data_IF_984854375612
#
_entry.id   IF_984854375612
#
_cell.length_a   1.000
_cell.length_b   1.000
_cell.length_c   1.000
_cell.angle_alpha   90.00
_cell.angle_beta   90.00
_cell.angle_gamma   90.00
#
_symmetry.space_group_name_H-M   'P 1'
#
loop_
_entity.id
_entity.type
_entity.pdbx_description
1 polymer ?
#
# COMPACT_ATOMS: atom_id res chain seq x y z
N UNK A 1 8.13 -2.73 11.01
CA UNK A 1 7.39 -1.97 12.18
C UNK A 1 7.48 -3.01 13.48
N UNK A 2 7.68 -2.06 14.69
CA UNK A 2 7.92 -3.05 15.97
C UNK A 2 6.64 -3.96 16.15
N UNK A 3 6.41 -5.18 15.95
CA UNK A 3 5.27 -6.43 15.77
C UNK A 3 4.48 -6.13 17.46
N UNK A 4 3.66 -6.11 17.21
CA UNK A 4 2.41 -6.55 18.80
C UNK A 4 2.41 -7.63 18.62
N UNK A 5 2.56 -8.92 19.04
CA UNK A 5 2.02 -10.33 19.02
C UNK A 5 1.60 -10.22 20.14
N UNK A 6 0.84 -11.11 20.19
CA UNK A 6 -0.48 -11.67 21.01
C UNK A 6 0.29 -12.51 22.28
N UNK A 7 1.52 -12.59 22.29
CA UNK A 7 2.57 -13.52 23.32
C UNK A 7 3.62 -11.89 23.72
N UNK A 8 3.86 -10.81 22.83
CA UNK A 8 4.56 -9.88 23.44
C UNK A 8 3.97 -9.24 24.53
N UNK A 9 3.07 -8.69 24.58
CA UNK A 9 2.20 -7.84 25.37
C UNK A 9 2.38 -8.04 26.99
N UNK A 10 2.05 -9.53 27.55
CA UNK A 10 2.88 -10.01 28.91
C UNK A 10 3.68 -9.05 29.02
N UNK A 11 4.87 -9.34 28.48
CA UNK A 11 6.02 -9.24 29.03
C UNK A 11 6.66 -7.82 28.49
N UNK A 12 5.66 -6.92 27.76
CA UNK A 12 5.97 -5.14 27.45
C UNK A 12 4.89 -4.94 27.47
N UNK A 13 4.11 -4.56 28.97
CA UNK A 13 3.24 -4.21 29.16
C UNK A 13 2.48 -2.48 28.26
N UNK A 14 3.73 -1.76 27.80
CA UNK A 14 3.90 -0.73 27.20
C UNK A 14 3.10 -0.94 26.24
N UNK A 15 3.40 -1.59 25.46
CA UNK A 15 3.15 -1.84 24.02
C UNK A 15 1.72 -2.28 24.22
N UNK A 16 0.89 -2.03 25.05
CA UNK A 16 -0.41 -2.30 24.77
C UNK A 16 -1.15 -1.21 24.89
N UNK A 17 -0.34 -0.06 24.72
CA UNK A 17 -1.00 1.28 24.39
C UNK A 17 -1.06 1.69 22.74
N UNK A 18 -0.22 0.74 22.00
CA UNK A 18 0.14 0.59 20.56
C UNK A 18 -0.84 0.19 19.76
N UNK A 19 -1.92 -0.27 20.74
CA UNK A 19 -2.94 -1.66 19.93
C UNK A 19 -4.15 -0.51 19.70
N UNK A 20 -4.58 -1.18 18.47
CA UNK A 20 -6.12 -0.51 18.04
C UNK A 20 -7.25 -0.57 18.89
N UNK A 21 -7.84 0.00 19.19
CA UNK A 21 -8.88 -0.55 20.08
C UNK A 21 -10.48 -0.09 19.54
N UNK A 22 -11.66 -0.87 19.88
CA UNK A 22 -12.54 -1.36 19.28
C UNK A 22 -13.42 -0.14 20.41
N UNK A 23 -14.23 0.39 19.86
CA UNK A 23 -15.44 1.42 20.69
C UNK A 23 -15.58 1.06 21.99
N UNK A 24 -15.03 -0.85 22.34
CA UNK A 24 -15.45 -0.89 23.85
C UNK A 24 -13.83 -0.87 24.57
N UNK A 25 -12.83 -0.28 23.61
CA UNK A 25 -11.42 -0.48 24.07
C UNK A 25 -10.75 -1.77 23.99
N UNK A 26 -11.20 -2.92 23.43
CA UNK A 26 -10.70 -4.08 23.46
C UNK A 26 -10.23 -4.43 22.08
N UNK A 27 -8.46 -4.66 22.30
CA UNK A 27 -8.25 -5.17 20.63
C UNK A 27 -9.00 -5.34 19.72
N UNK A 28 -8.82 -4.30 18.26
CA UNK A 28 -10.15 -4.51 17.10
C UNK A 28 -9.63 -5.84 16.69
N UNK A 29 -8.85 -6.35 16.36
CA UNK A 29 -8.95 -7.61 16.26
C UNK A 29 -6.77 -7.96 15.94
N UNK A 30 -7.00 -9.00 15.75
CA UNK A 30 -5.21 -9.77 14.69
C UNK A 30 -5.36 -9.62 13.00
N UNK A 31 -3.85 -9.28 12.83
CA UNK A 31 -3.74 -9.90 11.47
C UNK A 31 -2.86 -11.13 11.19
N UNK A 32 -3.02 -11.81 10.94
CA UNK A 32 -1.97 -12.97 10.17
C UNK A 32 -0.93 -12.98 9.58
N UNK A 33 0.57 -12.65 9.94
CA UNK A 33 1.46 -12.54 9.02
C UNK A 33 1.70 -13.84 8.01
N UNK A 34 1.23 -14.37 7.26
CA UNK A 34 1.04 -15.40 6.45
C UNK A 34 1.29 -16.85 7.59
N UNK A 35 0.72 -16.77 8.52
CA UNK A 35 1.06 -18.13 9.37
C UNK A 35 1.99 -18.51 10.50
N UNK A 36 2.95 -17.35 9.81
CA UNK A 36 3.83 -17.04 11.20
C UNK A 36 3.40 -16.39 12.73
N UNK A 37 3.12 -15.58 13.00
CA UNK A 37 2.90 -15.08 14.21
C UNK A 37 0.94 -14.07 13.52
N UNK A 38 0.54 -13.91 14.98
CA UNK A 38 -0.37 -13.11 15.25
C UNK A 38 -0.13 -11.71 15.91
N UNK A 39 -0.67 -10.61 15.11
CA UNK A 39 -0.01 -9.27 15.56
C UNK A 39 -1.32 -8.62 15.68
N UNK A 40 -1.62 -8.07 16.72
CA UNK A 40 -2.36 -7.26 17.01
C UNK A 40 -2.14 -5.61 15.79
N UNK A 41 -3.31 -5.48 15.09
CA UNK A 41 -3.24 -3.99 14.67
C UNK A 41 -3.31 -3.16 15.36
N UNK A 42 -2.15 -1.70 14.91
CA UNK A 42 -1.71 -0.89 15.55
C UNK A 42 -2.84 0.64 15.20
N UNK A 43 -2.25 1.30 16.16
CA UNK A 43 -2.87 2.46 16.29
C UNK A 43 -1.88 3.30 16.07
N UNK A 44 -2.28 3.69 14.82
CA UNK A 44 -1.71 4.64 14.02
C UNK A 44 -1.44 6.08 14.48
N UNK A 45 -2.61 6.48 14.78
CA UNK A 45 -3.24 7.76 15.33
C UNK A 45 -2.56 8.31 16.57
N UNK A 46 -2.55 7.19 17.36
CA UNK A 46 -2.29 7.25 19.01
C UNK A 46 -0.61 7.93 19.18
N UNK A 47 -0.70 9.31 19.77
CA UNK A 47 0.22 9.53 20.70
C UNK A 47 1.65 8.27 21.20
N UNK A 48 1.27 7.55 21.90
CA UNK A 48 2.69 6.64 22.53
C UNK A 48 2.84 6.00 21.21
N UNK A 49 2.34 5.54 20.31
CA UNK A 49 2.88 4.87 19.16
C UNK A 49 3.46 5.65 17.97
N UNK A 50 3.10 6.81 18.20
CA UNK A 50 3.94 8.00 17.01
C UNK A 50 4.73 7.78 17.89
N UNK A 51 5.30 8.52 18.86
CA UNK A 51 6.29 8.76 19.42
C UNK A 51 7.53 7.68 19.24
N UNK A 52 7.05 6.47 19.55
CA UNK A 52 8.08 4.91 20.09
C UNK A 52 8.20 4.84 18.48
N UNK A 53 7.59 5.24 16.96
CA UNK A 53 7.98 5.39 15.49
C UNK A 53 9.12 6.36 15.26
N UNK A 54 9.10 7.24 16.08
CA UNK A 54 10.15 8.63 15.66
C UNK A 54 11.75 7.84 16.74
N UNK A 55 11.09 7.14 17.76
CA UNK A 55 12.77 6.71 18.25
C UNK A 55 13.00 5.46 17.28
N UNK A 56 12.27 4.56 16.89
CA UNK A 56 12.44 3.17 16.13
C UNK A 56 13.30 4.02 15.18
N UNK A 57 12.75 5.04 14.44
CA UNK A 57 13.52 5.73 13.14
C UNK A 57 14.93 6.74 13.54
N UNK A 58 15.38 6.75 14.59
CA UNK A 58 16.37 7.44 15.31
C UNK A 58 17.24 6.04 15.47
N UNK A 59 16.83 5.23 15.68
CA UNK A 59 17.45 3.86 16.32
C UNK A 59 17.84 3.15 15.05
N UNK A 60 16.63 3.14 14.02
CA UNK A 60 17.45 2.70 12.53
C UNK A 60 18.63 3.45 11.85
N UNK A 61 18.44 4.68 12.10
CA UNK A 61 19.62 6.10 11.32
C UNK A 61 20.77 5.94 12.48
N UNK A 62 21.09 5.48 13.45
CA UNK A 62 22.54 4.72 13.74
C UNK A 62 23.12 3.50 13.11
N UNK A 63 22.08 2.60 12.57
CA UNK A 63 22.76 1.37 12.03
C UNK A 63 23.35 1.93 10.17
N UNK A 64 24.38 1.39 9.84
CA UNK A 64 25.33 1.29 8.83
C UNK A 64 24.13 0.79 7.87
N UNK A 65 23.41 1.79 7.48
CA UNK A 65 22.33 1.37 6.45
C UNK A 65 22.75 2.49 5.11
N UNK A 66 22.17 2.53 3.91
CA UNK A 66 21.87 3.63 2.92
C UNK A 66 20.53 4.39 3.23
N UNK A 67 19.71 3.14 3.98
CA UNK A 67 18.00 3.94 3.57
C UNK A 67 17.22 3.45 4.65
N UNK A 68 16.29 3.54 5.09
CA UNK A 68 14.70 3.68 5.58
C UNK A 68 13.76 3.61 4.43
N UNK A 69 13.09 2.31 5.21
CA UNK A 69 12.14 1.83 4.05
C UNK A 69 10.60 1.96 5.14
N UNK A 70 9.81 2.84 4.81
CA UNK A 70 8.15 2.32 5.03
C UNK A 70 6.84 1.37 4.31
N UNK A 71 6.81 0.37 4.78
CA UNK A 71 5.87 -0.40 4.58
C UNK A 71 4.38 0.52 4.65
N UNK A 72 3.74 0.98 3.33
CA UNK A 72 2.57 1.68 3.70
C UNK A 72 2.10 2.44 4.61
N UNK A 73 2.62 3.85 4.99
CA UNK A 73 2.80 4.37 5.84
C UNK A 73 1.48 4.92 6.08
N UNK A 74 0.58 5.55 5.04
CA UNK A 74 -1.27 6.10 4.84
C UNK A 74 -1.82 5.07 5.27
N UNK A 75 -1.82 3.63 4.92
CA UNK A 75 -2.76 2.07 5.29
C UNK A 75 -3.81 1.94 6.56
N UNK A 76 -4.20 2.53 6.57
CA UNK A 76 -5.50 2.77 7.73
C UNK A 76 -5.99 1.64 7.57
N UNK A 77 -5.89 -0.09 8.70
CA UNK A 77 -6.48 -0.60 8.72
C UNK A 77 -7.67 -0.14 9.52
N UNK A 78 -8.06 1.12 10.01
CA UNK A 78 -9.70 1.05 10.95
C UNK A 78 -9.30 2.63 12.00
N UNK A 79 -10.53 2.58 12.82
CA UNK A 79 -10.72 3.52 13.36
C UNK A 79 -10.05 3.11 15.28
N UNK A 80 -9.12 3.73 15.66
CA UNK A 80 -9.22 3.22 16.96
C UNK A 80 -9.67 4.40 18.43
N UNK A 81 -10.52 4.13 18.91
CA UNK A 81 -11.42 4.05 20.31
C UNK A 81 -10.14 4.41 21.61
N UNK A 82 -9.25 4.49 21.12
CA UNK A 82 -8.68 4.51 22.60
C UNK A 82 -8.15 6.15 23.15
N UNK A 83 -7.81 6.67 24.70
CA UNK A 83 -8.21 7.69 25.12
C UNK A 83 -7.42 8.75 24.19
N UNK A 84 -6.19 8.27 24.34
CA UNK A 84 -5.30 9.53 22.98
C UNK A 84 -6.06 9.61 21.64
N UNK A 85 -6.57 8.72 21.11
CA UNK A 85 -7.24 8.86 19.78
C UNK A 85 -8.75 9.83 20.14
N UNK A 86 -9.64 9.71 21.29
CA UNK A 86 -10.71 9.64 21.38
C UNK A 86 -10.61 11.57 21.88
N UNK A 87 -9.39 11.98 22.88
CA UNK A 87 -9.23 13.41 23.17
C UNK A 87 -8.56 14.47 22.29
N UNK A 88 -7.63 13.38 21.20
CA UNK A 88 -7.03 14.09 19.96
C UNK A 88 -8.26 14.71 19.00
N UNK A 89 -8.61 13.90 18.53
CA UNK A 89 -9.70 13.64 17.36
C UNK A 89 -10.91 14.71 17.80
N UNK A 90 -11.32 14.88 19.04
CA UNK A 90 -12.23 15.84 19.45
C UNK A 90 -11.57 17.21 19.53
N UNK A 91 -10.65 17.30 20.28
CA UNK A 91 -9.27 18.97 20.19
C UNK A 91 -9.75 19.01 18.38
N UNK A 92 -9.08 18.17 17.50
CA UNK A 92 -9.18 18.59 16.39
C UNK A 92 -10.48 18.86 15.91
N UNK A 93 -11.60 18.15 15.68
CA UNK A 93 -12.85 19.17 14.50
C UNK A 93 -14.05 18.95 15.63
N UNK A 94 -13.90 19.17 16.85
CA UNK A 94 -15.19 19.49 17.88
C UNK A 94 -15.99 18.27 18.13
N UNK A 95 -15.60 17.00 17.20
CA UNK A 95 -16.71 15.96 17.01
C UNK A 95 -16.14 14.59 18.24
N UNK A 96 -17.09 13.93 18.88
CA UNK A 96 -17.10 12.70 19.43
C UNK A 96 -16.45 11.69 18.15
N UNK A 97 -15.69 11.21 18.71
CA UNK A 97 -15.19 9.58 17.84
C UNK A 97 -16.53 8.92 17.97
N UNK A 98 -17.05 8.42 19.11
CA UNK A 98 -18.04 7.58 19.45
C UNK A 98 -19.17 7.81 18.35
N UNK A 99 -19.43 8.72 17.45
CA UNK A 99 -19.78 8.59 16.33
C UNK A 99 -19.82 7.77 15.12
N UNK A 100 -18.23 7.31 15.04
CA UNK A 100 -17.95 6.06 14.18
C UNK A 100 -18.09 4.76 14.84
N UNK A 101 -18.97 4.72 15.87
CA UNK A 101 -18.59 3.57 16.47
C UNK A 101 -19.12 1.89 15.85
N UNK A 102 -20.03 2.52 14.72
CA UNK A 102 -20.58 1.64 14.07
C UNK A 102 -19.71 1.01 12.41
N UNK A 103 -18.67 1.70 12.37
CA UNK A 103 -17.76 2.23 11.66
C UNK A 103 -17.01 0.76 11.40
N UNK A 104 -17.03 -0.36 11.39
CA UNK A 104 -15.94 -1.59 11.70
C UNK A 104 -15.18 -1.80 11.10
N UNK A 105 -15.44 -1.90 9.58
CA UNK A 105 -14.27 -1.71 8.32
C UNK A 105 -14.62 -0.66 7.39
N UNK A 106 -13.67 -0.38 6.97
CA UNK A 106 -13.58 1.24 6.32
C UNK A 106 -13.90 0.96 4.60
N UNK A 107 -13.89 -0.55 3.87
CA UNK A 107 -14.04 -1.57 3.00
C UNK A 107 -15.43 -0.87 2.66
N UNK A 108 -16.21 -1.54 4.04
CA UNK A 108 -17.20 -1.83 4.40
C UNK A 108 -18.34 -1.17 5.33
N UNK A 109 -18.50 0.26 4.50
CA UNK A 109 -19.40 1.03 5.76
C UNK A 109 -20.31 0.87 5.54
N UNK A 110 -21.20 1.06 7.20
CA UNK A 110 -22.50 0.73 7.23
C UNK A 110 -23.88 1.91 6.51
N UNK A 111 -24.96 1.45 6.30
CA UNK A 111 -25.63 2.66 5.80
C UNK A 111 -25.75 3.95 6.92
N UNK A 112 -25.81 3.76 7.86
CA UNK A 112 -26.16 5.21 8.60
C UNK A 112 -24.62 5.01 8.84
N UNK A 113 -23.45 5.34 8.46
CA UNK A 113 -22.29 5.68 8.71
C UNK A 113 -22.14 7.33 8.63
N UNK A 114 -21.93 8.14 9.98
CA UNK A 114 -21.86 9.45 10.03
C UNK A 114 -20.30 9.50 9.40
N UNK A 115 -20.86 10.12 8.23
CA UNK A 115 -19.83 10.68 7.08
C UNK A 115 -19.59 11.98 6.88
N UNK A 116 -19.87 12.57 7.80
CA UNK A 116 -19.07 13.44 8.20
C UNK A 116 -18.44 13.73 9.62
N UNK A 117 -18.46 12.90 10.59
CA UNK A 117 -17.93 12.00 11.29
C UNK A 117 -16.42 11.47 10.88
N UNK A 118 -16.84 11.16 10.11
CA UNK A 118 -15.98 9.90 8.84
C UNK A 118 -14.87 10.64 8.54
N UNK A 119 -14.82 11.59 6.98
CA UNK A 119 -14.03 12.50 6.41
C UNK A 119 -13.56 13.84 7.79
N UNK A 120 -13.85 13.87 8.80
CA UNK A 120 -13.11 14.71 9.22
C UNK A 120 -11.67 13.63 10.37
N UNK A 121 -12.63 12.09 10.07
CA UNK A 121 -11.45 10.99 11.19
C UNK A 121 -10.24 11.22 9.62
N UNK A 122 -10.69 10.94 8.66
CA UNK A 122 -9.75 11.04 7.18
C UNK A 122 -8.56 12.21 7.66
N UNK A 123 -9.77 12.96 7.29
CA UNK A 123 -8.49 14.65 7.55
C UNK A 123 -7.74 14.31 8.60
N UNK A 124 -7.80 14.07 9.91
CA UNK A 124 -7.09 14.33 11.16
C UNK A 124 -6.14 12.90 11.06
N UNK A 125 -6.38 11.97 10.90
CA UNK A 125 -5.23 10.71 10.50
C UNK A 125 -4.73 11.51 9.14
N UNK A 126 -5.05 11.66 7.99
CA UNK A 126 -4.39 11.84 6.81
C UNK A 126 -3.13 12.87 7.83
N UNK A 127 -3.75 14.39 8.15
CA UNK A 127 -2.89 14.58 8.50
C UNK A 127 -1.62 14.66 9.93
N UNK A 128 -1.79 14.09 10.51
CA UNK A 128 -0.80 12.93 11.42
C UNK A 128 -0.04 12.61 10.93
N UNK A 129 -0.37 11.85 9.55
CA UNK A 129 0.66 10.69 9.20
C UNK A 129 1.54 11.54 8.11
N UNK A 130 1.13 12.75 7.51
CA UNK A 130 1.96 14.02 6.48
C UNK A 130 2.98 14.27 7.88
N UNK A 131 2.97 15.00 9.10
CA UNK A 131 3.55 15.28 10.20
C UNK A 131 4.49 14.44 10.52
N UNK A 132 4.56 12.94 10.83
CA UNK A 132 4.98 12.38 10.84
C UNK A 132 5.92 11.77 10.39
N UNK A 133 5.76 11.44 8.60
CA UNK A 133 6.53 11.39 7.59
C UNK A 133 7.55 12.85 7.51
N UNK A 134 7.07 13.85 7.82
CA UNK A 134 8.00 14.89 7.12
C UNK A 134 8.83 14.80 8.43
N UNK A 135 8.25 14.50 9.87
CA UNK A 135 9.21 14.22 10.98
C UNK A 135 10.55 13.18 10.51
N UNK A 136 9.97 12.11 10.41
CA UNK A 136 10.80 10.79 9.87
C UNK A 136 12.05 11.18 8.80
N UNK A 137 11.05 11.91 7.37
CA UNK A 137 12.08 12.36 6.65
C UNK A 137 13.73 13.20 7.67
N UNK A 138 12.52 14.44 7.98
CA UNK A 138 14.02 15.04 8.74
C UNK A 138 15.26 14.14 9.51
N UNK A 139 14.56 13.29 10.12
CA UNK A 139 15.32 12.38 10.90
C UNK A 139 16.37 11.67 10.37
N UNK A 140 15.95 11.17 9.44
CA UNK A 140 16.62 10.05 8.05
C UNK A 140 17.75 10.84 7.36
N UNK A 141 17.52 12.12 6.67
CA UNK A 141 18.26 13.02 5.96
C UNK A 141 19.11 13.87 6.86
N UNK A 142 18.63 14.33 8.26
CA UNK A 142 20.38 14.91 8.90
C UNK A 142 20.97 13.29 9.35
N UNK A 143 20.52 12.40 9.35
CA UNK A 143 21.78 10.96 9.04
C UNK A 143 22.44 10.83 8.06
N UNK A 144 22.08 11.45 6.93
CA UNK A 144 22.65 11.00 5.93
C UNK A 144 22.07 9.95 5.08
N UNK A 145 20.27 9.55 5.27
CA UNK A 145 20.00 8.14 4.60
C UNK A 145 18.98 8.86 3.67
N UNK A 146 18.65 8.08 3.16
CA UNK A 146 17.42 7.91 1.88
C UNK A 146 16.41 7.42 2.66
N UNK A 147 14.90 8.25 2.60
CA UNK A 147 13.60 8.10 2.75
C UNK A 147 12.81 6.55 1.85
N UNK A 148 12.65 5.74 2.27
CA UNK A 148 11.90 4.90 1.00
C UNK A 148 10.07 4.89 1.06
N UNK A 149 9.43 4.76 0.49
CA UNK A 149 7.73 4.05 1.34
C UNK A 149 7.22 3.21 0.01
N UNK A 150 6.59 2.17 0.67
CA UNK A 150 5.34 1.77 0.19
C UNK A 150 4.56 2.67 -0.44
N UNK A 151 3.98 2.93 -1.52
CA UNK A 151 2.95 3.99 -1.80
C UNK A 151 1.48 2.92 -2.72
N UNK A 152 1.15 2.46 -2.60
CA UNK A 152 0.48 1.14 -2.82
C UNK A 152 -1.21 1.28 -2.43
N UNK A 153 -1.13 1.51 -1.13
CA UNK A 153 -2.18 2.43 -0.21
C UNK A 153 -3.03 3.85 -0.47
N UNK A 154 -1.74 4.41 -1.34
CA UNK A 154 -2.21 5.93 -1.36
C UNK A 154 -3.35 6.32 -2.27
N UNK A 155 -3.98 4.75 -2.79
CA UNK A 155 -4.80 4.82 -3.94
C UNK A 155 -6.51 4.31 -2.95
N UNK A 156 -6.32 3.73 -1.80
CA UNK A 156 -7.35 3.31 -1.21
C UNK A 156 -8.14 5.35 -0.76
N UNK A 157 -9.40 4.59 -0.57
CA UNK A 157 -10.26 5.65 -0.36
C UNK A 157 -9.70 6.15 1.82
N UNK A 158 -9.36 7.24 2.04
CA UNK A 158 -9.55 8.07 2.65
C UNK A 158 -7.57 8.18 3.42
N UNK A 159 -6.88 7.28 2.33
CA UNK A 159 -5.59 7.39 2.66
C UNK A 159 -4.65 9.07 1.56
N UNK A 160 -3.69 9.24 2.90
CA UNK A 160 -2.74 10.51 2.15
C UNK A 160 -2.55 10.60 0.79
N UNK A 161 -3.45 11.09 -0.14
CA UNK A 161 -2.85 10.55 -1.84
C UNK A 161 -1.54 11.38 -1.85
N UNK A 162 -0.99 12.50 -1.31
CA UNK A 162 0.18 13.09 -1.68
C UNK A 162 1.69 12.73 -0.89
N UNK A 163 1.53 11.80 -0.26
CA UNK A 163 2.31 10.87 0.48
C UNK A 163 3.74 10.50 -0.42
N UNK A 164 3.01 9.83 -2.25
CA UNK A 164 4.24 10.16 -2.79
C UNK A 164 5.24 11.43 -2.92
N UNK A 165 4.77 12.33 -2.87
CA UNK A 165 5.97 13.53 -2.39
C UNK A 165 7.03 13.92 -1.15
N UNK A 166 6.60 13.10 -0.28
CA UNK A 166 7.65 13.03 0.64
C UNK A 166 8.98 12.20 0.52
N UNK A 167 8.98 10.64 0.31
CA UNK A 167 10.61 10.05 0.41
C UNK A 167 11.07 10.43 -1.22
N UNK A 168 12.55 10.06 -1.00
CA UNK A 168 12.81 9.87 -2.08
C UNK A 168 13.00 9.30 -2.72
N UNK A 169 12.02 7.90 -2.87
CA UNK A 169 11.87 7.17 -3.52
C UNK A 169 10.62 6.34 -3.14
N UNK A 170 9.62 5.91 -4.24
CA UNK A 170 8.67 4.91 -3.46
C UNK A 170 8.44 3.60 -4.38
N UNK A 171 7.77 2.71 -4.07
CA UNK A 171 7.06 1.46 -4.73
C UNK A 171 5.59 1.41 -4.49
N UNK A 172 5.12 1.12 -5.79
CA UNK A 172 3.86 0.29 -6.21
C UNK A 172 3.61 -0.89 -5.72
N UNK A 173 2.34 -1.79 -4.52
CA UNK A 173 2.44 -2.56 -4.62
C UNK A 173 2.10 -4.00 -5.90
N UNK A 174 2.05 -5.07 -5.63
CA UNK A 174 1.96 -6.29 -6.40
C UNK A 174 1.07 -6.01 -7.22
N UNK A 175 1.30 -6.71 -8.14
CA UNK A 175 -0.45 -6.99 -9.05
C UNK A 175 -0.67 -8.22 -9.28
N UNK A 176 -2.05 -8.83 -9.16
CA UNK A 176 -2.62 -10.35 -9.06
C UNK A 176 -1.98 -10.97 -10.41
N UNK A 177 -2.66 -9.70 -11.39
CA UNK A 177 -3.13 -9.87 -12.90
C UNK A 177 -1.97 -8.87 -13.95
N UNK A 178 -1.94 -9.38 -14.68
CA UNK A 178 -1.33 -8.35 -16.04
C UNK A 178 -1.59 -7.48 -16.34
N UNK A 179 -2.94 -7.64 -16.37
CA UNK A 179 -3.50 -5.74 -17.24
C UNK A 179 -3.52 -4.97 -15.27
N UNK A 180 -4.15 -5.36 -14.62
CA UNK A 180 -3.61 -4.41 -13.09
C UNK A 180 -2.28 -4.26 -13.03
N UNK A 181 -1.34 -4.37 -13.54
CA UNK A 181 -0.14 -4.37 -13.59
C UNK A 181 0.21 -3.23 -14.36
N UNK A 182 -0.35 -3.21 -15.55
CA UNK A 182 -0.09 -2.08 -16.43
C UNK A 182 -0.65 -0.74 -16.09
N UNK A 183 -2.11 -0.95 -15.38
CA UNK A 183 -2.30 0.11 -14.40
C UNK A 183 -1.58 0.33 -13.73
N UNK A 184 -1.28 -0.51 -12.82
CA UNK A 184 -0.53 0.22 -11.53
C UNK A 184 0.95 0.74 -11.85
N UNK A 185 1.57 -0.14 -13.35
CA UNK A 185 2.86 0.65 -13.85
C UNK A 185 2.65 1.56 -14.01
N UNK A 186 1.42 2.22 -15.23
CA UNK A 186 1.06 4.00 -15.35
C UNK A 186 0.66 4.30 -13.74
N UNK A 187 0.42 3.98 -13.04
CA UNK A 187 0.32 4.88 -11.58
C UNK A 187 1.34 5.39 -10.62
N UNK A 188 2.29 4.54 -10.78
CA UNK A 188 3.76 4.32 -10.08
C UNK A 188 4.42 5.58 -10.81
N UNK A 189 4.21 5.56 -12.11
CA UNK A 189 4.84 6.53 -13.39
C UNK A 189 4.35 7.93 -13.16
N UNK A 190 3.16 8.13 -12.93
CA UNK A 190 2.52 9.10 -12.58
C UNK A 190 2.35 9.69 -11.55
N UNK A 191 2.65 8.75 -10.14
CA UNK A 191 3.36 9.54 -9.37
C UNK A 191 4.56 9.99 -9.26
N UNK A 192 5.80 9.00 -9.48
CA UNK A 192 7.41 9.89 -9.25
C UNK A 192 7.60 10.74 -10.22
N UNK A 193 6.51 10.75 -11.59
CA UNK A 193 7.20 11.74 -12.48
C UNK A 193 6.93 13.17 -12.44
N UNK A 194 6.29 14.01 -11.62
CA UNK A 194 6.20 15.55 -10.74
C UNK A 194 7.16 15.55 -9.75
N UNK A 195 8.07 14.81 -9.34
CA UNK A 195 9.10 14.92 -8.63
C UNK A 195 9.94 14.34 -8.68
N UNK A 196 10.61 14.32 -10.53
CA UNK A 196 11.45 13.60 -10.96
C UNK A 196 12.35 12.28 -10.27
N UNK A 197 11.19 11.13 -9.46
CA UNK A 197 11.74 10.27 -9.13
C UNK A 197 11.60 9.01 -9.88
N UNK A 198 12.25 7.42 -9.62
CA UNK A 198 11.54 6.52 -10.60
C UNK A 198 10.51 5.66 -9.25
N UNK A 199 9.50 5.41 -9.52
CA UNK A 199 8.66 4.05 -8.59
C UNK A 199 9.58 2.70 -9.05
N UNK A 200 9.33 2.35 -7.92
CA UNK A 200 9.95 0.27 -8.01
C UNK A 200 8.45 -0.59 -8.08
N UNK A 201 8.71 -1.38 -8.56
CA UNK A 201 7.24 -2.54 -8.85
C UNK A 201 7.66 -3.67 -8.78
N UNK A 202 6.95 -4.65 -8.21
CA UNK A 202 7.27 -6.09 -7.47
C UNK A 202 6.83 -6.45 -8.83
N UNK A 203 8.36 -7.59 -9.74
CA UNK A 203 7.88 -8.72 -10.43
C UNK A 203 8.16 -10.31 -9.39
N UNK A 204 8.24 -11.09 -9.71
CA UNK A 204 7.64 -12.37 -9.85
C UNK A 204 6.18 -12.67 -8.59
N UNK A 205 5.46 -11.87 -8.88
CA UNK A 205 3.85 -11.20 -8.22
C UNK A 205 2.65 -12.09 -8.40
N UNK A 206 2.98 -12.84 -9.38
CA UNK A 206 1.56 -13.27 -10.20
C UNK A 206 0.86 -14.43 -9.24
N UNK A 207 -0.10 -13.37 -9.07
CA UNK A 207 -1.14 -14.90 -7.78
C UNK A 207 -2.15 -15.43 -8.65
N UNK A 208 -1.74 -17.24 -8.96
CA UNK A 208 -2.77 -18.44 -9.48
C UNK A 208 -3.77 -18.04 -8.69
N UNK A 209 -3.48 -17.68 -7.96
CA UNK A 209 -4.67 -18.05 -7.12
C UNK A 209 -5.97 -17.01 -7.39
N UNK A 210 -5.58 -16.02 -7.38
CA UNK A 210 -6.79 -15.12 -7.71
C UNK A 210 -7.30 -15.30 -9.25
N UNK A 211 -7.03 -16.33 -10.10
CA UNK A 211 -7.67 -16.58 -11.12
C UNK A 211 -8.29 -18.53 -10.45
N UNK A 212 -8.03 -18.93 -9.41
CA UNK A 212 -8.30 -19.75 -8.84
C UNK A 212 -7.77 -21.41 -9.11
N UNK A 213 -6.43 -21.15 -9.46
CA UNK A 213 -5.53 -21.81 -9.41
C UNK A 213 -5.15 -22.58 -8.22
N UNK A 214 -4.41 -23.69 -7.97
CA UNK A 214 -3.61 -23.82 -6.89
C UNK A 214 -2.48 -23.41 -7.19
N UNK A 215 -1.45 -23.39 -6.21
CA UNK A 215 -0.31 -22.96 -6.17
C UNK A 215 0.62 -24.06 -6.45
N UNK A 216 1.53 -23.31 -7.19
CA UNK A 216 2.21 -24.52 -7.74
C UNK A 216 4.06 -24.76 -7.64
N UNK A 217 4.42 -23.70 -6.59
CA UNK A 217 5.37 -24.09 -5.64
C UNK A 217 5.62 -24.21 -4.25
N UNK A 218 6.65 -24.66 -3.59
CA UNK A 218 6.75 -24.81 -2.06
C UNK A 218 8.10 -24.32 -1.86
N UNK A 219 7.83 -23.25 -0.50
CA UNK A 219 6.94 -22.98 0.40
C UNK A 219 5.81 -22.11 0.08
N UNK A 220 4.76 -22.30 0.46
CA UNK A 220 3.54 -21.63 -0.54
C UNK A 220 3.33 -19.50 0.41
N UNK A 221 4.06 -18.89 -0.40
CA UNK A 221 4.06 -17.71 -0.49
C UNK A 221 2.53 -17.73 -1.72
N UNK A 222 0.96 -17.46 -0.74
CA UNK A 222 0.29 -17.23 -1.09
C UNK A 222 -0.18 -16.27 -2.87
N UNK A 223 1.12 -15.22 -2.68
CA UNK A 223 0.58 -14.10 -3.47
C UNK A 223 1.83 -13.81 -4.33
N UNK A 224 2.81 -14.56 -3.80
CA UNK A 224 4.18 -14.60 -4.58
C UNK A 224 4.93 -15.44 -4.67
N UNK A 225 5.72 -15.54 -5.53
CA UNK A 225 7.12 -16.79 -6.23
C UNK A 225 5.87 -17.98 -7.31
N UNK A 226 4.73 -17.90 -7.47
CA UNK A 226 3.98 -19.11 -8.06
C UNK A 226 4.30 -19.57 -9.32
N UNK A 227 4.96 -19.09 -10.26
CA UNK A 227 5.37 -19.43 -11.52
C UNK A 227 7.06 -18.43 -11.46
N UNK A 228 7.81 -19.84 -10.40
CA UNK A 228 9.62 -19.25 -10.67
C UNK A 228 10.12 -18.52 -11.84
N UNK A 229 9.77 -19.68 -13.20
CA UNK A 229 10.50 -19.47 -14.16
C UNK A 229 10.01 -19.15 -14.94
N UNK A 230 8.53 -18.92 -15.05
CA UNK A 230 7.47 -18.11 -16.06
C UNK A 230 7.68 -17.30 -17.08
N UNK A 231 7.11 -16.81 -18.03
CA UNK A 231 7.11 -15.92 -19.02
C UNK A 231 6.39 -14.87 -18.20
N UNK A 232 5.25 -14.83 -17.05
CA UNK A 232 4.98 -14.14 -16.14
C UNK A 232 5.88 -13.36 -15.84
N UNK A 233 6.92 -13.81 -15.02
CA UNK A 233 7.75 -13.18 -14.30
C UNK A 233 8.89 -12.00 -15.51
N UNK A 234 8.84 -12.31 -16.57
CA UNK A 234 9.32 -11.30 -17.47
C UNK A 234 8.46 -11.06 -17.85
N UNK A 235 7.46 -10.91 -18.73
CA UNK A 235 6.15 -9.66 -18.73
C UNK A 235 6.04 -8.56 -17.90
N UNK A 236 6.12 -9.44 -16.76
CA UNK A 236 5.83 -8.21 -15.11
C UNK A 236 7.66 -6.96 -15.14
N UNK A 237 8.43 -7.91 -15.43
CA UNK A 237 9.54 -6.89 -15.20
C UNK A 237 9.26 -5.80 -16.46
N UNK A 238 9.04 -6.34 -17.83
CA UNK A 238 9.25 -5.53 -18.93
C UNK A 238 7.84 -4.52 -19.07
N UNK A 239 6.42 -5.21 -18.41
CA UNK A 239 5.80 -4.01 -18.20
C UNK A 239 5.73 -2.81 -17.49
N UNK A 240 6.52 -3.25 -16.00
CA UNK A 240 7.37 -2.30 -15.46
C UNK A 240 8.27 -0.96 -15.80
N UNK A 241 9.31 -2.01 -16.32
CA UNK A 241 10.64 -0.59 -17.25
C UNK A 241 9.47 0.03 -18.59
N UNK A 242 8.84 -0.86 -19.22
CA UNK A 242 8.09 0.10 -20.17
C UNK A 242 6.70 0.87 -19.53
N UNK A 243 6.44 0.95 -18.39
CA UNK A 243 5.77 2.49 -17.75
C UNK A 243 6.66 2.94 -17.48
N UNK A 244 7.66 3.12 -17.16
CA UNK A 244 9.14 3.82 -16.66
C UNK A 244 9.19 3.59 -15.21
N UNK A 245 8.88 2.37 -14.81
CA UNK A 245 9.18 1.71 -13.54
C UNK A 245 10.35 1.15 -13.12
N UNK A 246 11.27 0.97 -11.86
CA UNK A 246 11.89 -0.30 -11.77
C UNK A 246 11.38 -1.03 -11.59
N UNK A 247 12.11 -2.38 -11.62
CA UNK A 247 11.52 -3.71 -11.16
C UNK A 247 12.32 -4.03 -10.21
N UNK A 248 11.81 -4.23 -9.01
CA UNK A 248 12.24 -5.06 -7.82
C UNK A 248 12.02 -6.52 -7.81
N UNK A 249 12.88 -7.87 -7.69
CA UNK A 249 12.04 -8.90 -7.53
C UNK A 249 11.87 -9.23 -6.22
N UNK A 250 10.23 -9.13 -5.84
CA UNK A 250 9.46 -9.71 -4.75
C UNK A 250 9.91 -10.69 -3.40
N UNK A 251 10.51 -11.59 -4.26
CA UNK A 251 11.09 -13.03 -3.74
C UNK A 251 12.75 -13.21 -3.89
N UNK A 252 13.17 -12.13 -3.61
CA UNK A 252 14.96 -12.19 -3.67
C UNK A 252 15.55 -13.72 -2.54
N UNK A 253 14.33 -13.57 -1.31
CA UNK A 253 14.89 -14.52 -0.19
C UNK A 253 14.28 -15.65 -1.06
N UNK A 254 13.88 -16.46 -1.90
CA UNK A 254 13.69 -17.11 -2.50
C UNK A 254 15.17 -17.48 -2.95
N UNK A 255 15.93 -16.74 -3.66
CA UNK A 255 16.85 -17.07 -4.38
C UNK A 255 18.16 -16.74 -3.51
N UNK A 256 18.30 -16.16 -2.58
CA UNK A 256 19.05 -16.38 -1.20
C UNK A 256 19.13 -17.79 -0.58
N UNK A 257 17.54 -18.42 -0.21
CA UNK A 257 17.81 -19.03 0.10
C UNK A 257 17.78 -20.87 -0.45
N UNK A 258 17.59 -20.69 -1.64
CA UNK A 258 17.15 -21.48 -2.54
C UNK A 258 15.96 -22.32 -2.20
N UNK A 259 14.95 -21.61 -2.61
CA UNK A 259 13.51 -22.20 -2.45
C UNK A 259 13.12 -22.36 -3.65
N UNK A 260 12.08 -23.24 -3.60
CA UNK A 260 11.48 -23.72 -5.25
C UNK A 260 12.80 -24.26 -5.76
N UNK A 261 11.89 -24.78 -6.90
CA UNK A 261 12.87 -25.55 -7.88
C UNK A 261 13.32 -23.83 -9.34
N UNK A 262 12.38 -23.08 -9.69
CA UNK A 262 12.62 -22.23 -10.42
C UNK A 262 13.93 -21.33 -10.61
N UNK A 263 14.70 -21.06 -11.26
CA UNK A 263 16.20 -20.18 -11.70
C UNK A 263 15.82 -18.83 -11.53
N UNK A 264 17.08 -18.33 -11.38
CA UNK A 264 16.86 -16.45 -11.46
C UNK A 264 17.04 -15.79 -12.84
N UNK A 265 16.83 -17.23 -13.96
CA UNK A 265 17.21 -16.01 -15.29
C UNK A 265 15.64 -15.58 -15.97
N UNK A 266 14.89 -15.50 -15.60
CA UNK A 266 13.86 -14.30 -15.47
C UNK A 266 14.32 -13.27 -15.22
N UNK A 267 14.26 -12.75 -13.61
CA UNK A 267 14.83 -11.58 -13.25
C UNK A 267 16.06 -11.38 -13.83
N UNK A 268 17.07 -11.83 -14.05
CA UNK A 268 18.59 -11.83 -14.38
C UNK A 268 18.51 -10.81 -15.90
N UNK A 269 17.47 -11.46 -16.70
CA UNK A 269 17.02 -11.07 -17.91
C UNK A 269 16.89 -9.86 -18.27
N UNK A 270 15.57 -9.05 -16.91
CA UNK A 270 15.06 -7.68 -16.95
C UNK A 270 16.33 -6.97 -15.88
N UNK A 271 16.91 -7.53 -15.10
CA UNK A 271 17.79 -6.49 -14.58
C UNK A 271 19.02 -6.28 -15.70
N UNK A 272 19.20 -7.36 -16.04
CA UNK A 272 20.29 -7.21 -17.32
C UNK A 272 19.85 -6.23 -18.82
N UNK A 273 18.91 -5.88 -19.12
CA UNK A 273 17.93 -4.85 -19.83
C UNK A 273 18.20 -3.67 -18.88
N UNK A 274 17.82 -3.43 -17.81
CA UNK A 274 17.49 -2.19 -16.93
C UNK A 274 18.70 -1.41 -16.55
N UNK A 275 20.02 -2.11 -16.42
CA UNK A 275 21.21 -2.02 -16.87
C UNK A 275 21.99 -1.10 -17.93
N UNK A 276 21.36 -1.65 -19.29
CA UNK A 276 21.72 -1.20 -20.59
C UNK A 276 20.98 -0.39 -20.47
N UNK A 277 20.18 -0.03 -20.05
CA UNK A 277 18.95 0.83 -20.15
C UNK A 277 19.50 2.21 -19.32
N UNK A 278 19.80 1.52 -18.31
CA UNK A 278 20.09 3.04 -17.38
C UNK A 278 20.72 4.11 -17.32
N UNK A 279 21.36 4.44 -18.51
CA UNK A 279 21.74 6.41 -18.63
C UNK A 279 20.45 6.49 -19.78
N UNK A 280 19.60 5.86 -20.42
CA UNK A 280 18.06 5.89 -20.61
C UNK A 280 17.14 6.32 -19.79
N UNK A 281 17.02 5.51 -18.54
CA UNK A 281 16.27 5.41 -17.99
C UNK A 281 15.80 6.55 -16.42
N UNK A 282 17.38 6.69 -16.29
CA UNK A 282 17.40 7.48 -15.17
C UNK A 282 17.34 8.99 -15.35
N UNK A 283 17.24 9.27 -16.47
CA UNK A 283 17.24 10.68 -17.14
C UNK A 283 15.56 10.87 -17.86
N UNK A 284 15.23 9.75 -18.05
CA UNK A 284 13.78 9.46 -18.90
C UNK A 284 12.96 10.24 -17.92
N UNK A 285 11.96 11.31 -18.38
CA UNK A 285 11.16 12.02 -18.21
C UNK A 285 10.03 11.58 -18.83
N UNK A 286 9.05 10.60 -18.91
CA UNK A 286 7.51 10.51 -19.42
C UNK A 286 7.09 11.40 -19.78
N UNK A 287 6.29 11.76 -21.03
CA UNK A 287 6.17 13.17 -21.59
C UNK A 287 4.49 12.44 -21.86
N UNK A 288 3.43 13.04 -20.86
CA UNK A 288 2.25 12.67 -21.07
C UNK A 288 1.51 13.31 -22.60
N UNK A 289 1.32 12.93 -23.83
CA UNK A 289 -0.08 13.29 -24.00
C UNK A 289 -1.27 13.40 -23.80
N UNK A 290 -1.66 12.27 -22.92
CA UNK A 290 -2.98 11.98 -22.80
C UNK A 290 -2.70 12.30 -20.96
N UNK A 291 -3.69 12.22 -20.01
CA UNK A 291 -3.99 12.81 -18.72
C UNK A 291 -5.73 12.08 -18.17
N UNK A 292 -5.57 10.82 -17.47
CA UNK A 292 -6.61 10.54 -17.27
C UNK A 292 -6.53 10.97 -15.53
N UNK A 293 -7.57 11.64 -15.10
CA UNK A 293 -7.60 11.71 -13.71
C UNK A 293 -8.88 10.83 -12.74
N UNK A 294 -8.32 9.96 -11.83
CA UNK A 294 -9.58 8.85 -11.48
C UNK A 294 -9.50 9.97 -9.96
N UNK A 295 -10.62 10.83 -9.75
CA UNK A 295 -10.70 11.99 -8.91
C UNK A 295 -12.41 10.96 -7.79
N UNK A 296 -12.25 11.23 -6.97
CA UNK A 296 -12.75 11.02 -5.81
C UNK A 296 -14.48 11.24 -6.54
N UNK A 297 -14.22 12.23 -6.86
CA UNK A 297 -15.95 13.07 -7.56
C UNK A 297 -16.17 12.38 -9.08
N UNK A 298 -14.88 11.72 -9.49
CA UNK A 298 -15.01 11.28 -10.92
C UNK A 298 -15.48 9.78 -10.42
N UNK A 299 -15.54 8.98 -9.16
CA UNK A 299 -15.89 7.53 -8.62
C UNK A 299 -17.59 7.96 -8.33
N UNK A 300 -17.83 9.28 -7.74
CA UNK A 300 -19.24 9.76 -7.27
C UNK A 300 -20.16 9.75 -8.26
N UNK A 301 -19.36 10.89 -9.61
CA UNK A 301 -20.26 10.61 -10.57
C UNK A 301 -20.68 9.18 -11.29
N UNK A 302 -19.64 7.97 -10.98
CA UNK A 302 -19.95 6.98 -11.64
C UNK A 302 -21.20 6.49 -10.80
N UNK A 303 -20.67 6.72 -9.13
CA UNK A 303 -21.76 6.19 -8.37
C UNK A 303 -23.29 6.79 -8.47
N UNK A 304 -23.45 7.97 -9.19
CA UNK A 304 -24.79 9.19 -9.28
C UNK A 304 -25.20 8.83 -10.14
N UNK A 305 -24.65 8.70 -11.56
CA UNK A 305 -25.32 8.46 -13.08
C UNK A 305 -24.88 7.24 -13.79
N UNK A 306 -24.21 6.41 -13.40
CA UNK A 306 -23.95 5.09 -13.93
C UNK A 306 -23.06 5.38 -15.23
N UNK A 307 -22.61 6.27 -15.60
CA UNK A 307 -21.90 6.44 -17.05
C UNK A 307 -20.37 7.16 -16.19
N UNK A 308 -19.60 5.90 -16.63
CA UNK A 308 -18.22 5.89 -16.79
C UNK A 308 -17.30 4.34 -17.00
N UNK A 309 -16.38 4.24 -17.51
CA UNK A 309 -15.42 3.54 -17.73
C UNK A 309 -14.55 3.13 -16.64
N UNK A 310 -14.93 3.18 -15.29
CA UNK A 310 -14.23 3.22 -14.06
C UNK A 310 -13.42 1.75 -13.61
N UNK A 311 -12.60 1.56 -13.60
CA UNK A 311 -11.84 0.15 -12.55
C UNK A 311 -11.85 0.51 -11.75
N UNK A 312 -12.65 -0.36 -10.35
CA UNK A 312 -12.16 -0.34 -9.41
C UNK A 312 -10.77 -0.26 -9.07
N UNK A 313 -9.96 0.79 -9.02
CA UNK A 313 -8.38 0.37 -8.95
C UNK A 313 -8.03 -0.27 -7.41
N UNK A 314 -8.44 -0.20 -6.16
CA UNK A 314 -8.01 -0.25 -4.98
C UNK A 314 -8.25 -1.35 -4.56
N UNK A 315 -8.67 -2.47 -5.15
CA UNK A 315 -8.14 -4.54 -4.65
C UNK A 315 -8.84 -4.89 -5.37
N UNK A 316 -7.71 -5.96 -5.94
CA UNK A 316 -8.62 -6.99 -6.91
C UNK A 316 -9.47 -7.84 -6.77
N UNK A 317 -10.71 -7.55 -6.15
CA UNK A 317 -11.53 -8.67 -5.92
C UNK A 317 -13.13 -7.32 -6.22
N UNK A 318 -13.60 -7.69 -7.31
CA UNK A 318 -14.97 -7.81 -7.87
C UNK A 318 -15.31 -8.38 -9.15
N UNK A 319 -15.04 -9.54 -9.23
CA UNK A 319 -15.10 -9.92 -10.81
C UNK A 319 -16.91 -10.15 -10.55
N UNK A 320 -18.05 -10.10 -9.65
CA UNK A 320 -19.22 -10.35 -9.12
C UNK A 320 -20.29 -8.66 -10.06
N UNK A 321 -19.61 -8.03 -10.18
CA UNK A 321 -20.01 -6.84 -10.91
C UNK A 321 -20.05 -7.00 -12.39
N UNK A 322 -19.73 -7.48 -13.28
CA UNK A 322 -19.75 -7.61 -14.73
C UNK A 322 -20.92 -8.63 -15.32
N UNK A 323 -21.58 -9.50 -14.72
CA UNK A 323 -22.90 -10.15 -15.32
C UNK A 323 -23.78 -9.92 -14.84
N UNK A 324 -24.38 -8.86 -14.75
CA UNK A 324 -25.85 -8.46 -14.37
C UNK A 324 -26.54 -7.37 -15.09
N UNK A 325 -25.86 -7.13 -16.93
CA UNK A 325 -26.16 -5.84 -17.12
C UNK A 325 -26.06 -6.30 -18.64
N UNK A 326 -27.45 -6.72 -18.80
CA UNK A 326 -27.71 -6.88 -20.47
C UNK A 326 -27.14 -5.44 -21.45
N UNK A 327 -26.36 -5.74 -22.23
CA UNK A 327 -25.78 -4.62 -23.19
C UNK A 327 -26.87 -5.19 -24.34
N UNK A 328 -27.55 -4.24 -24.51
CA UNK A 328 -28.87 -4.16 -25.68
C UNK A 328 -28.04 -3.48 -26.73
N UNK A 329 -27.00 -3.59 -27.68
CA UNK A 329 -26.04 -3.06 -28.77
C UNK A 329 -27.54 -2.44 -29.25
N UNK A 330 -27.23 -1.30 -30.31
CA UNK A 330 -27.69 -0.53 -30.92
C UNK A 330 -26.51 0.47 -31.91
N UNK A 331 -26.12 -0.26 -32.73
CA UNK A 331 -25.33 0.61 -33.78
C UNK A 331 -26.39 0.61 -34.62
N UNK A 332 -26.68 1.82 -34.77
CA UNK A 332 -27.21 2.42 -36.45
C UNK A 332 -26.09 2.60 -36.89
N UNK A 333 -25.99 2.34 -37.60
CA UNK A 333 -24.99 2.82 -39.70
C UNK A 333 -25.54 3.72 -39.96
#
# INVERSE_FOLDING_TARGET
MPVTTTSLIPGYPECAEWVLRDPEGRPYGVWNEMGQEYSFYHCLTGDPYREAMRQVVRELCEHDTDAVYFDSPSDYRGICFCDSCRRNFNKYCGLDLDRLRNVRNLEHLPEDADMRALGSWYDWANKLTEEDLLDFRKIIHDSGKAMLCHNGATWRPGSLHSQYRIPDGLMVEYSDQTYERLLRAMMGASMARPTKKLAQMYMGSYDVKSIGQSPNCKPWAAHITDLEDSDEVRMEGFVDLAGGNMPIYATANRLYYRLGEGSAKPAQEIFGLARRLEPLLKDSILVPYVTIVPTLESLELWRTRRQSWNVAMSEGSCWQCWTRGSVATSIQA
#
